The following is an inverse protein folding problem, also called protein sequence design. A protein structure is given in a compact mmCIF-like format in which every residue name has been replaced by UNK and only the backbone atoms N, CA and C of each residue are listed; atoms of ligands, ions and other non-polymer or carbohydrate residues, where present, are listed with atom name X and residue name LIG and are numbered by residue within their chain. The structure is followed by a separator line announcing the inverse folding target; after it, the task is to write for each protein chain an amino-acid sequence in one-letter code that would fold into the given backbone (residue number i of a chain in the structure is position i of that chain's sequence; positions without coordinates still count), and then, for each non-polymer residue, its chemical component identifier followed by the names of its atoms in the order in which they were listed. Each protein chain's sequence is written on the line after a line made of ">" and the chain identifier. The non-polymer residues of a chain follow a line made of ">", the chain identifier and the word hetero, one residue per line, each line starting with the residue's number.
data_IF_004759074709
#
_entry.id   IF_004759074709
#
_cell.length_a   1.000
_cell.length_b   1.000
_cell.length_c   1.000
_cell.angle_alpha   90.00
_cell.angle_beta   90.00
_cell.angle_gamma   90.00
#
_symmetry.space_group_name_H-M   'P 1'
#
loop_
_entity.id
_entity.type
_entity.pdbx_description
1 polymer ?
#
# COMPACT_ATOMS: atom_id res chain seq x y z
N UNK A 1 6.02 -24.63 -40.51
CA UNK A 1 7.28 -23.60 -39.71
C UNK A 1 7.44 -24.55 -37.98
N UNK A 2 8.36 -25.15 -37.80
CA UNK A 2 8.56 -24.89 -36.63
C UNK A 2 9.22 -24.12 -35.56
N UNK A 3 8.68 -23.36 -34.91
CA UNK A 3 8.96 -22.33 -33.58
C UNK A 3 10.06 -23.91 -32.90
N UNK A 4 11.18 -24.16 -33.11
CA UNK A 4 12.04 -23.97 -31.81
C UNK A 4 12.41 -23.35 -31.05
N UNK A 5 11.46 -23.30 -30.35
CA UNK A 5 11.38 -22.83 -28.46
C UNK A 5 12.60 -23.70 -27.83
N UNK A 6 13.80 -23.40 -28.47
CA UNK A 6 15.09 -23.89 -27.34
C UNK A 6 15.49 -22.29 -26.90
N UNK A 7 14.80 -21.54 -26.13
CA UNK A 7 15.60 -20.51 -25.50
C UNK A 7 14.86 -20.62 -23.55
N UNK A 8 14.47 -21.90 -23.73
CA UNK A 8 13.86 -21.95 -22.32
C UNK A 8 15.35 -22.12 -20.90
N UNK A 9 15.90 -21.08 -21.20
CA UNK A 9 16.76 -20.85 -19.83
C UNK A 9 17.39 -19.07 -19.92
N UNK A 10 16.83 -18.22 -21.15
CA UNK A 10 17.05 -16.61 -21.30
C UNK A 10 16.00 -16.19 -21.23
N UNK A 11 14.83 -16.70 -21.76
CA UNK A 11 13.48 -15.54 -22.06
C UNK A 11 12.64 -15.87 -20.98
N UNK A 12 12.72 -17.14 -20.15
CA UNK A 12 11.36 -17.34 -18.78
C UNK A 12 12.15 -17.02 -17.77
N UNK A 13 13.71 -16.61 -17.55
CA UNK A 13 14.62 -15.83 -16.09
C UNK A 13 14.03 -14.15 -16.64
N UNK A 14 14.32 -13.66 -17.68
CA UNK A 14 13.79 -12.17 -18.32
C UNK A 14 12.43 -12.46 -17.66
N UNK A 15 11.34 -12.99 -17.75
CA UNK A 15 9.94 -12.77 -17.83
C UNK A 15 9.94 -12.77 -15.88
N UNK A 16 10.71 -13.30 -15.07
CA UNK A 16 10.44 -13.95 -13.78
C UNK A 16 11.27 -12.28 -13.44
N UNK A 17 12.75 -11.67 -13.87
CA UNK A 17 13.01 -10.63 -13.45
C UNK A 17 12.75 -9.45 -13.73
N UNK A 18 11.86 -9.33 -14.70
CA UNK A 18 10.57 -7.96 -14.88
C UNK A 18 9.62 -8.24 -13.77
N UNK A 19 8.93 -9.52 -13.51
CA UNK A 19 8.12 -9.41 -12.24
C UNK A 19 8.45 -8.95 -11.09
N UNK A 20 9.70 -9.28 -10.53
CA UNK A 20 10.49 -9.32 -9.61
C UNK A 20 10.60 -7.75 -9.77
N UNK A 21 11.04 -7.07 -10.70
CA UNK A 21 11.20 -5.49 -10.96
C UNK A 21 9.98 -4.81 -10.43
N UNK A 22 9.18 -5.13 -11.29
CA UNK A 22 7.30 -4.91 -10.63
C UNK A 22 7.19 -4.83 -9.61
N UNK A 23 7.37 -5.64 -8.76
CA UNK A 23 7.18 -6.13 -7.43
C UNK A 23 7.60 -5.12 -6.31
N UNK A 24 9.46 -5.33 -6.45
CA UNK A 24 10.09 -4.40 -5.93
C UNK A 24 10.11 -2.77 -6.29
N UNK A 25 9.70 -3.25 -7.23
CA UNK A 25 9.24 -1.01 -8.00
C UNK A 25 8.24 -0.37 -6.99
N UNK A 26 6.65 -1.36 -7.20
CA UNK A 26 5.38 -1.44 -6.56
C UNK A 26 5.79 -0.73 -5.19
N UNK A 27 7.02 -2.16 -4.37
CA UNK A 27 7.41 -1.76 -3.16
C UNK A 27 7.79 -0.86 -2.75
N UNK A 28 8.79 -0.35 -3.30
CA UNK A 28 9.77 0.89 -2.79
C UNK A 28 8.97 2.04 -3.19
N UNK A 29 7.87 2.31 -4.49
CA UNK A 29 7.34 3.28 -4.35
C UNK A 29 6.30 3.49 -3.58
N UNK A 30 5.46 2.47 -2.82
CA UNK A 30 4.40 2.42 -1.59
C UNK A 30 4.94 2.72 -0.20
N UNK A 31 6.57 2.33 -0.52
CA UNK A 31 6.77 2.24 0.90
C UNK A 31 7.52 3.69 1.06
N UNK A 32 7.78 5.05 -0.03
CA UNK A 32 7.96 5.75 -0.47
C UNK A 32 7.39 7.02 -0.30
N UNK A 33 5.60 6.59 -0.67
CA UNK A 33 4.51 6.79 -0.65
C UNK A 33 4.01 6.78 0.72
N UNK A 34 4.20 5.96 1.82
CA UNK A 34 4.19 5.88 3.05
C UNK A 34 4.57 6.88 3.55
N UNK A 35 5.92 7.08 3.80
CA UNK A 35 7.15 7.98 4.32
C UNK A 35 6.58 9.08 4.10
N UNK A 36 6.56 9.74 2.85
CA UNK A 36 5.58 10.89 2.77
C UNK A 36 4.72 11.10 3.62
N UNK A 37 4.68 12.13 5.11
CA UNK A 37 3.34 12.26 5.76
C UNK A 37 2.62 12.79 4.44
N UNK A 38 1.33 12.12 4.13
CA UNK A 38 0.32 12.81 3.07
C UNK A 38 0.48 14.47 3.38
N UNK A 39 1.37 15.00 2.37
CA UNK A 39 1.36 16.17 3.08
C UNK A 39 0.31 17.30 1.91
N UNK A 40 -0.95 16.74 1.73
CA UNK A 40 -1.53 17.48 1.37
C UNK A 40 -3.64 17.15 1.28
N UNK A 41 -3.45 16.08 1.86
CA UNK A 41 -5.17 15.72 2.78
C UNK A 41 -4.57 16.20 4.49
N UNK A 42 -5.09 17.06 4.79
CA UNK A 42 -5.06 17.71 6.29
C UNK A 42 -5.79 16.23 6.99
N UNK A 43 -4.39 15.98 8.03
CA UNK A 43 -4.78 14.64 8.51
C UNK A 43 -5.87 14.96 9.45
N UNK A 44 -6.90 14.92 9.16
CA UNK A 44 -8.32 14.97 9.72
C UNK A 44 -8.14 14.67 11.22
N UNK A 45 -8.40 14.68 12.37
CA UNK A 45 -8.60 14.11 13.47
C UNK A 45 -9.44 13.13 12.86
N UNK A 46 -10.10 12.74 12.51
CA UNK A 46 -10.82 10.95 11.83
C UNK A 46 -9.87 9.99 11.44
N UNK A 47 -8.34 10.53 10.54
CA UNK A 47 -7.37 9.76 10.40
C UNK A 47 -6.63 9.09 11.66
N UNK A 48 -6.47 10.32 11.81
CA UNK A 48 -5.77 9.52 13.45
C UNK A 48 -6.48 8.85 14.12
N UNK A 49 -7.72 9.10 14.69
CA UNK A 49 -8.88 8.42 15.23
C UNK A 49 -8.69 6.88 14.68
N UNK A 50 -9.04 6.60 13.31
CA UNK A 50 -9.07 5.31 12.61
C UNK A 50 -7.58 4.40 12.91
N UNK A 51 -6.54 4.87 12.71
CA UNK A 51 -5.36 4.63 13.13
C UNK A 51 -5.16 4.16 14.94
N UNK A 52 -5.63 4.66 15.34
CA UNK A 52 -5.56 4.25 16.72
C UNK A 52 -6.17 3.03 16.65
N UNK A 53 -7.71 3.48 16.52
CA UNK A 53 -8.91 2.26 16.68
C UNK A 53 -8.04 1.09 15.90
N UNK A 54 -7.72 1.07 14.56
CA UNK A 54 -7.12 -0.22 13.71
C UNK A 54 -6.11 -0.54 14.90
N UNK A 55 -5.05 -0.02 15.69
CA UNK A 55 -4.17 -0.13 16.22
C UNK A 55 -4.62 -1.07 17.55
N UNK A 56 -6.33 -0.81 17.86
CA UNK A 56 -6.69 -0.94 18.69
C UNK A 56 -6.43 -0.25 20.55
N UNK A 57 -6.25 0.93 19.98
CA UNK A 57 -5.42 1.55 21.08
C UNK A 57 -7.38 2.22 22.27
N UNK A 58 -8.26 2.36 21.02
CA UNK A 58 -9.32 2.87 21.45
C UNK A 58 -10.70 1.82 20.87
N UNK A 59 -12.07 1.86 21.51
CA UNK A 59 -12.84 0.90 21.47
C UNK A 59 -13.59 1.66 20.44
N UNK A 60 -14.21 0.73 19.61
CA UNK A 60 -15.36 1.14 18.51
C UNK A 60 -16.26 2.54 19.02
N UNK A 61 -16.88 2.09 20.14
CA UNK A 61 -17.90 3.14 21.33
C UNK A 61 -16.94 4.64 20.93
N UNK A 62 -15.70 4.19 21.48
CA UNK A 62 -15.02 5.90 21.50
C UNK A 62 -14.63 6.46 20.30
N UNK A 63 -14.74 5.39 19.08
CA UNK A 63 -14.21 6.04 17.77
C UNK A 63 -15.70 6.60 17.21
N UNK A 64 -16.48 6.36 17.79
CA UNK A 64 -17.77 6.73 16.93
C UNK A 64 -18.31 7.81 17.66
N UNK A 65 -18.35 7.65 19.04
CA UNK A 65 -18.56 9.28 19.83
C UNK A 65 -17.81 10.45 19.29
N UNK A 66 -16.44 10.41 18.96
CA UNK A 66 -15.34 11.38 18.41
C UNK A 66 -15.46 11.43 16.89
N UNK A 67 -15.88 10.54 16.07
CA UNK A 67 -16.15 11.06 14.63
C UNK A 67 -17.25 11.52 14.59
N UNK A 68 -18.53 11.16 15.21
CA UNK A 68 -19.75 12.23 15.37
C UNK A 68 -19.14 13.73 15.56
N UNK A 69 -18.72 13.93 16.30
CA UNK A 69 -18.45 15.17 17.01
C UNK A 69 -17.38 16.07 16.12
N UNK A 70 -16.37 15.29 15.08
CA UNK A 70 -15.52 15.90 14.17
C UNK A 70 -16.17 16.15 12.98
N UNK A 71 -17.20 15.17 12.58
CA UNK A 71 -18.18 15.61 11.71
C UNK A 71 -19.34 16.26 11.26
N UNK A 72 -19.41 17.29 12.51
CA UNK A 72 -20.80 18.18 12.73
C UNK A 72 -20.14 19.40 12.64
#
# INVERSE_FOLDING_TARGET
>A
MMYDYNDNFGGGLFMILILILLVVGAFVAYRYYSNTPRTGEKSSPLDILKERYAKGEIDKKEFEDKRKDLEG
#
